data_IF_717931367502
#
_entry.id   IF_717931367502
#
_cell.length_a   1.000
_cell.length_b   1.000
_cell.length_c   1.000
_cell.angle_alpha   90.00
_cell.angle_beta   90.00
_cell.angle_gamma   90.00
#
_symmetry.space_group_name_H-M   'P 1'
#
loop_
_entity.id
_entity.type
_entity.pdbx_description
1 polymer ?
#
# COMPACT_ATOMS: atom_id res chain seq x y z
N UNK A 1 5.70 19.57 -24.54
CA UNK A 1 4.56 18.97 -24.83
C UNK A 1 4.40 18.27 -23.91
N UNK A 2 3.23 17.79 -23.28
CA UNK A 2 2.26 16.81 -22.11
C UNK A 2 2.55 15.61 -22.75
N UNK A 3 3.38 15.04 -22.06
CA UNK A 3 3.53 13.53 -22.61
C UNK A 3 2.19 12.85 -22.14
N UNK A 4 1.37 13.36 -21.57
CA UNK A 4 -0.13 12.52 -21.14
C UNK A 4 -0.35 11.69 -20.49
N UNK A 5 0.71 11.87 -19.21
CA UNK A 5 0.73 10.82 -17.69
C UNK A 5 -0.77 10.98 -17.54
N UNK A 6 -0.76 9.80 -16.43
CA UNK A 6 -1.47 10.04 -15.57
C UNK A 6 -1.33 11.12 -14.19
N UNK A 7 -0.09 10.95 -14.19
CA UNK A 7 0.20 11.80 -12.61
C UNK A 7 0.43 13.39 -13.15
N UNK A 8 0.88 13.49 -14.36
CA UNK A 8 0.77 14.82 -14.92
C UNK A 8 -0.72 15.72 -14.94
N UNK A 9 -1.76 14.84 -15.58
CA UNK A 9 -2.81 15.47 -15.76
C UNK A 9 -3.37 15.79 -14.37
N UNK A 10 -3.44 14.75 -13.36
CA UNK A 10 -4.34 14.73 -11.80
C UNK A 10 -3.47 15.48 -11.19
N UNK A 11 -2.04 15.81 -11.16
CA UNK A 11 -1.08 16.18 -9.96
C UNK A 11 0.00 17.58 -10.17
N UNK A 12 -0.16 17.77 -11.76
CA UNK A 12 0.37 19.13 -12.24
C UNK A 12 0.54 20.41 -10.80
N UNK A 13 -0.77 20.96 -10.17
CA UNK A 13 -0.36 21.94 -9.69
C UNK A 13 0.45 20.98 -8.27
N UNK A 14 0.22 19.84 -7.86
CA UNK A 14 0.59 19.35 -6.51
C UNK A 14 1.92 19.45 -6.76
N UNK A 15 2.53 18.93 -7.86
CA UNK A 15 4.15 18.78 -7.87
C UNK A 15 4.45 20.35 -8.20
N UNK A 16 4.11 21.72 -8.64
CA UNK A 16 4.40 22.75 -8.58
C UNK A 16 4.18 23.63 -7.41
N UNK A 17 3.04 22.99 -6.57
CA UNK A 17 3.31 23.66 -4.93
C UNK A 17 4.50 23.30 -4.40
N UNK A 18 5.26 22.59 -4.78
CA UNK A 18 6.80 21.51 -4.00
C UNK A 18 7.53 23.09 -3.55
N UNK A 19 7.34 23.70 -2.51
CA UNK A 19 8.39 24.98 -1.78
C UNK A 19 9.82 24.19 -2.15
N UNK A 20 10.12 22.62 -2.13
CA UNK A 20 11.82 22.37 -1.50
C UNK A 20 12.36 22.33 0.11
N UNK A 21 11.09 23.29 1.06
CA UNK A 21 11.70 23.52 2.21
C UNK A 21 11.93 22.22 3.46
N UNK A 22 12.17 20.99 2.96
CA UNK A 22 12.49 19.54 3.29
C UNK A 22 11.68 19.31 4.82
N UNK A 23 10.54 19.79 5.21
CA UNK A 23 9.75 19.15 6.37
C UNK A 23 9.30 17.77 5.83
N UNK A 24 9.44 17.41 4.57
CA UNK A 24 9.29 16.03 4.06
C UNK A 24 10.26 14.97 4.31
N UNK A 25 11.35 15.84 4.10
CA UNK A 25 12.90 15.09 4.08
C UNK A 25 13.10 14.87 5.89
N UNK A 26 12.79 15.78 7.13
CA UNK A 26 12.99 15.33 8.41
C UNK A 26 12.26 14.07 9.06
N UNK A 27 11.11 13.40 8.02
CA UNK A 27 10.42 12.75 8.53
C UNK A 27 10.11 11.54 8.10
N UNK A 28 11.07 11.83 6.77
CA UNK A 28 11.39 10.11 5.81
C UNK A 28 12.00 9.43 6.76
N UNK A 29 11.60 8.21 6.33
CA UNK A 29 12.14 6.92 6.99
C UNK A 29 13.45 6.37 6.32
N UNK A 30 12.90 6.44 4.69
CA UNK A 30 14.32 6.44 3.38
C UNK A 30 15.13 7.27 3.43
N UNK A 31 14.80 8.59 3.60
CA UNK A 31 15.87 9.33 3.71
C UNK A 31 16.97 9.11 4.87
N UNK A 32 16.40 9.27 6.49
CA UNK A 32 17.10 8.76 7.45
C UNK A 32 17.84 7.39 7.47
N UNK A 33 17.60 6.48 6.39
CA UNK A 33 18.72 5.45 6.12
C UNK A 33 19.58 5.27 5.28
N UNK A 34 19.14 6.44 3.92
CA UNK A 34 20.19 6.50 2.93
C UNK A 34 20.58 7.89 2.94
N UNK A 35 20.46 8.64 3.28
CA UNK A 35 21.00 10.38 3.31
C UNK A 35 20.55 10.48 1.65
N UNK A 36 19.86 10.10 0.62
CA UNK A 36 19.96 10.06 -0.96
C UNK A 36 18.82 11.64 -1.29
N UNK A 37 18.95 12.43 -1.34
CA UNK A 37 17.66 13.45 -1.58
C UNK A 37 16.65 12.85 -2.39
N UNK A 38 17.09 12.47 -3.40
CA UNK A 38 16.74 11.61 -4.44
C UNK A 38 15.25 11.11 -4.19
N UNK A 39 15.57 10.17 -3.18
CA UNK A 39 14.68 8.80 -2.32
C UNK A 39 13.76 9.34 -1.43
N UNK A 40 14.11 11.02 -0.96
CA UNK A 40 13.01 11.74 -0.22
C UNK A 40 11.70 12.05 -1.44
N UNK A 41 10.45 12.67 -0.41
CA UNK A 41 9.43 13.37 -0.91
C UNK A 41 10.03 14.38 -2.28
N UNK A 42 10.73 15.32 -1.37
CA UNK A 42 11.30 16.79 -2.13
C UNK A 42 11.79 16.16 -3.40
N UNK A 43 12.72 15.30 -3.41
CA UNK A 43 14.03 14.92 -4.49
C UNK A 43 12.59 13.78 -5.87
N UNK A 44 11.43 13.18 -5.12
CA UNK A 44 10.56 13.07 -6.28
C UNK A 44 9.80 13.99 -6.84
N UNK A 45 9.66 15.14 -6.29
CA UNK A 45 8.95 15.89 -6.94
C UNK A 45 9.64 16.63 -8.14
N UNK A 46 11.04 17.54 -7.81
CA UNK A 46 12.00 17.66 -8.62
C UNK A 46 11.78 16.58 -9.91
N UNK A 47 12.26 15.44 -9.38
CA UNK A 47 12.22 14.36 -10.56
C UNK A 47 10.92 14.52 -11.31
N UNK A 48 10.11 14.59 -10.88
CA UNK A 48 8.64 14.18 -11.59
C UNK A 48 8.14 15.50 -12.01
N UNK A 49 8.66 16.60 -11.57
CA UNK A 49 8.92 17.87 -12.45
C UNK A 49 9.31 17.72 -13.51
N UNK A 50 10.74 17.68 -13.62
CA UNK A 50 11.70 16.98 -14.64
C UNK A 50 11.13 16.67 -15.65
N UNK A 51 10.13 15.72 -15.27
CA UNK A 51 9.41 14.95 -16.39
C UNK A 51 8.43 15.49 -17.04
N UNK A 52 7.86 16.06 -16.39
CA UNK A 52 6.67 16.87 -16.85
C UNK A 52 7.01 17.89 -17.97
N UNK A 53 8.31 18.47 -17.67
CA UNK A 53 9.11 19.81 -18.33
C UNK A 53 9.57 18.80 -19.65
N UNK A 54 9.52 17.45 -19.59
CA UNK A 54 10.16 17.01 -21.00
C UNK A 54 11.71 16.54 -20.92
N UNK A 55 12.73 16.93 -19.67
CA UNK A 55 13.80 17.03 -19.76
C UNK A 55 14.27 15.47 -19.56
N UNK A 56 13.53 14.60 -18.86
CA UNK A 56 13.79 13.39 -18.87
C UNK A 56 12.63 12.75 -18.98
N UNK A 57 12.41 11.32 -19.06
CA UNK A 57 11.46 10.49 -19.41
C UNK A 57 11.41 9.33 -17.87
N UNK A 58 10.02 8.72 -17.54
CA UNK A 58 9.92 7.76 -16.89
C UNK A 58 10.89 6.58 -17.34
N UNK A 59 11.35 6.26 -17.32
CA UNK A 59 12.72 5.14 -17.24
C UNK A 59 13.01 3.99 -16.11
N UNK A 60 13.30 3.61 -16.66
CA UNK A 60 14.27 2.47 -15.22
C UNK A 60 14.76 2.39 -14.45
N UNK A 61 15.75 3.32 -15.21
CA UNK A 61 16.93 4.00 -13.91
C UNK A 61 16.26 4.74 -12.71
N UNK A 62 14.64 5.05 -12.65
CA UNK A 62 13.73 6.22 -11.83
C UNK A 62 13.15 4.81 -11.36
N UNK A 63 13.33 3.71 -11.12
CA UNK A 63 12.82 2.98 -10.62
C UNK A 63 13.17 2.93 -9.38
N UNK A 64 14.37 3.02 -8.44
CA UNK A 64 15.08 3.31 -7.89
C UNK A 64 14.79 4.12 -6.95
N UNK A 65 14.32 5.29 -7.51
CA UNK A 65 13.69 6.55 -6.73
C UNK A 65 12.12 6.58 -6.52
N UNK A 66 11.93 6.07 -7.48
CA UNK A 66 10.05 6.35 -7.36
C UNK A 66 9.92 5.16 -6.58
N UNK A 67 10.10 3.72 -6.63
CA UNK A 67 9.60 2.55 -5.81
C UNK A 67 9.92 2.00 -4.76
N UNK A 68 11.18 3.24 -4.36
CA UNK A 68 11.65 3.32 -2.39
C UNK A 68 10.46 3.98 -1.72
N UNK A 69 9.37 4.51 -2.66
CA UNK A 69 8.69 5.10 -1.29
C UNK A 69 8.28 4.07 -0.12
N UNK A 70 7.66 4.22 0.55
CA UNK A 70 6.92 3.42 1.54
C UNK A 70 5.46 3.28 1.70
N UNK A 71 5.01 4.54 0.94
CA UNK A 71 3.85 5.45 0.56
C UNK A 71 3.33 5.84 2.37
N UNK A 72 4.10 5.87 3.34
CA UNK A 72 3.78 5.87 4.84
C UNK A 72 2.86 7.16 4.91
N UNK A 73 3.06 7.91 4.08
CA UNK A 73 2.36 9.44 4.20
C UNK A 73 2.77 10.58 5.42
N UNK A 74 3.70 9.91 5.90
CA UNK A 74 4.26 11.08 7.15
C UNK A 74 4.89 12.15 6.11
N UNK A 75 5.56 11.96 4.90
CA UNK A 75 6.17 13.44 4.11
C UNK A 75 4.34 14.34 3.61
N UNK A 76 3.32 13.81 3.60
CA UNK A 76 2.14 14.91 3.43
C UNK A 76 1.28 15.34 4.83
N UNK A 77 1.57 14.51 5.96
CA UNK A 77 1.20 14.75 7.14
C UNK A 77 2.12 16.37 7.35
N UNK A 78 3.06 16.64 7.29
CA UNK A 78 4.40 17.70 7.54
C UNK A 78 4.17 18.08 6.45
N UNK A 79 3.67 17.93 5.36
CA UNK A 79 3.74 18.99 4.49
C UNK A 79 3.01 20.65 4.30
N UNK A 80 3.85 22.10 4.92
CA UNK A 80 3.13 23.09 5.04
C UNK A 80 2.48 23.40 3.60
N UNK A 81 2.53 23.06 2.59
CA UNK A 81 2.36 23.19 1.31
C UNK A 81 1.03 22.42 1.05
N UNK A 82 0.43 21.48 1.89
CA UNK A 82 -0.41 20.35 1.73
C UNK A 82 -0.54 19.39 0.36
N UNK A 83 0.95 19.18 -0.13
CA UNK A 83 1.50 18.17 -1.37
C UNK A 83 1.03 16.55 -0.89
N UNK A 84 0.07 15.78 -1.59
CA UNK A 84 -0.55 14.90 -1.50
C UNK A 84 0.67 13.48 -2.33
N UNK A 85 2.28 14.06 -1.55
CA UNK A 85 3.06 12.48 -2.41
C UNK A 85 2.85 11.59 -2.42
N UNK A 86 1.92 10.70 -1.62
CA UNK A 86 1.91 9.33 -1.83
C UNK A 86 0.79 9.20 -2.93
N UNK A 87 -0.09 9.62 -3.08
CA UNK A 87 -0.72 9.82 -4.50
C UNK A 87 -0.24 10.02 -6.15
N UNK A 88 0.76 11.18 -5.86
CA UNK A 88 1.28 11.19 -6.48
C UNK A 88 2.42 10.19 -7.23
N UNK A 89 3.34 9.91 -6.02
CA UNK A 89 3.99 8.55 -6.50
C UNK A 89 3.15 7.16 -6.79
N UNK A 90 1.86 6.82 -6.24
CA UNK A 90 1.05 5.79 -7.04
C UNK A 90 0.79 5.94 -8.81
N UNK A 91 0.45 7.36 -8.81
CA UNK A 91 -0.01 7.33 -10.38
C UNK A 91 1.20 7.55 -11.29
N UNK A 92 2.63 8.22 -10.40
CA UNK A 92 3.64 7.39 -10.84
C UNK A 92 4.02 6.58 -11.35
N UNK A 93 4.09 5.52 -10.60
CA UNK A 93 4.19 3.93 -10.74
C UNK A 93 3.15 3.63 -11.78
N UNK A 94 1.94 3.72 -11.81
CA UNK A 94 1.07 3.73 -12.81
C UNK A 94 1.51 3.62 -13.85
N UNK A 95 1.63 4.75 -13.85
CA UNK A 95 1.94 5.82 -15.33
C UNK A 95 3.57 4.47 -15.65
N UNK A 96 4.41 4.33 -15.01
CA UNK A 96 5.67 3.35 -15.36
C UNK A 96 5.30 1.97 -15.58
N UNK A 97 4.37 1.33 -14.62
CA UNK A 97 3.81 0.27 -14.91
C UNK A 97 3.17 -0.15 -16.42
N UNK A 98 2.48 0.40 -16.87
CA UNK A 98 1.95 0.86 -17.79
C UNK A 98 2.65 0.31 -19.26
N UNK A 99 4.10 1.15 -18.85
CA UNK A 99 5.25 1.11 -20.32
C UNK A 99 5.50 -0.18 -19.87
N UNK A 100 5.56 -1.27 -18.67
CA UNK A 100 5.87 -2.21 -18.43
C UNK A 100 7.64 -1.99 -17.85
N UNK A 101 7.95 -0.35 -17.40
CA UNK A 101 8.60 -0.19 -16.85
C UNK A 101 8.50 -0.62 -15.17
N UNK A 102 8.88 -1.69 -14.74
CA UNK A 102 8.51 -2.30 -13.26
C UNK A 102 9.71 -3.43 -12.52
N UNK A 103 9.71 -3.22 -11.38
CA UNK A 103 10.84 -4.14 -10.63
C UNK A 103 10.47 -5.28 -11.10
N UNK A 104 11.09 -6.66 -11.42
CA UNK A 104 10.22 -7.84 -11.67
C UNK A 104 9.92 -8.76 -10.74
N UNK A 105 10.71 -8.23 -9.39
CA UNK A 105 9.64 -8.40 -8.33
C UNK A 105 8.05 -8.12 -8.02
N UNK A 106 7.46 -7.18 -8.63
CA UNK A 106 6.33 -6.59 -8.62
C UNK A 106 4.92 -7.64 -9.72
N UNK A 107 6.08 -8.27 -10.75
CA UNK A 107 5.47 -9.39 -11.42
C UNK A 107 5.02 -11.08 -10.82
N UNK A 108 6.41 -10.89 -10.08
CA UNK A 108 6.21 -12.64 -8.88
C UNK A 108 4.91 -12.03 -7.86
N UNK A 109 5.24 -10.91 -7.66
CA UNK A 109 4.31 -10.22 -6.52
C UNK A 109 2.82 -10.96 -6.93
N UNK A 110 2.07 -10.06 -8.68
CA UNK A 110 1.20 -10.27 -8.70
C UNK A 110 0.84 -11.80 -8.97
N UNK A 111 1.63 -12.63 -9.33
CA UNK A 111 1.45 -13.62 -9.83
C UNK A 111 1.43 -14.89 -8.57
N UNK A 112 1.96 -14.77 -7.36
CA UNK A 112 1.52 -15.22 -6.51
C UNK A 112 0.67 -14.93 -5.39
N UNK A 113 -0.38 -13.56 -5.64
CA UNK A 113 -1.31 -13.46 -5.44
C UNK A 113 -2.53 -13.44 -5.97
N UNK A 114 -2.09 -14.57 -7.62
CA UNK A 114 -3.56 -14.74 -8.70
C UNK A 114 -3.42 -16.26 -7.95
N UNK A 115 -1.87 -17.41 -7.99
CA UNK A 115 -1.72 -18.73 -7.40
C UNK A 115 -2.30 -19.09 -6.02
N UNK A 116 -2.20 -18.31 -5.05
CA UNK A 116 -2.06 -18.78 -4.03
C UNK A 116 -2.97 -17.78 -2.85
N UNK A 117 -3.56 -16.64 -3.42
CA UNK A 117 -4.25 -15.47 -2.84
C UNK A 117 -3.34 -14.98 -1.70
N UNK A 118 -2.45 -14.93 -1.62
CA UNK A 118 -1.43 -14.09 -1.09
C UNK A 118 -0.31 -14.06 -1.72
N UNK A 119 0.43 -12.44 -1.16
CA UNK A 119 1.98 -11.99 -1.78
C UNK A 119 3.06 -12.79 -1.14
N UNK A 120 2.78 -13.82 -0.43
CA UNK A 120 4.17 -14.53 -0.14
C UNK A 120 3.92 -16.36 -0.62
N UNK A 121 3.22 -16.71 -1.48
CA UNK A 121 3.02 -17.89 -1.81
C UNK A 121 3.14 -18.78 -0.56
N UNK A 122 2.83 -18.25 0.45
CA UNK A 122 2.94 -19.57 1.63
C UNK A 122 1.93 -19.89 1.68
N UNK A 123 1.85 -20.98 2.27
CA UNK A 123 0.70 -21.95 2.79
C UNK A 123 -0.61 -21.35 3.36
N UNK A 124 -1.48 -21.93 3.97
CA UNK A 124 -2.44 -21.19 4.78
C UNK A 124 -1.92 -21.04 6.80
N UNK A 125 -1.66 -19.86 6.97
CA UNK A 125 -1.28 -19.89 8.42
C UNK A 125 -1.96 -20.54 9.43
N UNK A 126 -1.50 -21.19 10.32
CA UNK A 126 -2.19 -21.55 11.46
C UNK A 126 -1.72 -20.52 12.40
N UNK A 127 -2.84 -20.23 13.04
CA UNK A 127 -3.36 -19.05 14.11
C UNK A 127 -3.82 -19.61 15.56
N UNK A 128 -2.91 -19.73 16.30
CA UNK A 128 -3.34 -20.75 17.72
C UNK A 128 -4.16 -20.29 18.54
N UNK A 129 -5.22 -19.32 17.79
CA UNK A 129 -6.10 -18.77 18.88
C UNK A 129 -7.52 -18.47 18.08
N UNK A 130 -8.34 -17.18 18.37
CA UNK A 130 -9.48 -17.11 17.67
C UNK A 130 -10.72 -17.84 17.37
N UNK A 131 -11.79 -17.06 17.13
CA UNK A 131 -13.02 -17.92 17.57
C UNK A 131 -13.88 -17.91 15.96
N UNK A 132 -13.98 -18.98 15.23
CA UNK A 132 -14.72 -18.95 13.93
C UNK A 132 -16.19 -19.54 14.52
N UNK A 133 -16.97 -18.93 14.35
CA UNK A 133 -18.54 -18.70 14.55
C UNK A 133 -19.48 -18.61 13.32
N UNK A 134 -20.05 -18.98 13.34
CA UNK A 134 -21.11 -18.53 11.71
C UNK A 134 -21.94 -17.15 12.25
N UNK A 135 -21.93 -16.81 13.31
CA UNK A 135 -23.05 -15.46 13.05
C UNK A 135 -21.70 -14.58 14.59
N UNK A 136 -21.41 -12.89 14.39
CA UNK A 136 -21.03 -12.87 15.75
C UNK A 136 -21.43 -11.02 15.03
N UNK A 137 -20.94 -10.22 15.98
CA UNK A 137 -21.48 -8.88 16.04
C UNK A 137 -20.12 -8.33 15.25
N UNK A 138 -18.98 -8.78 16.20
CA UNK A 138 -17.73 -8.37 14.92
C UNK A 138 -17.27 -8.70 13.92
N UNK A 139 -16.68 -8.74 13.37
CA UNK A 139 -15.87 -9.73 12.32
C UNK A 139 -13.60 -8.75 12.62
N UNK A 140 -13.24 -9.79 12.85
CA UNK A 140 -11.66 -9.25 12.84
C UNK A 140 -10.78 -9.52 11.66
N UNK A 141 -10.56 -8.97 11.02
CA UNK A 141 -10.22 -8.99 9.52
C UNK A 141 -8.74 -8.52 9.93
N UNK A 142 -7.89 -9.48 9.65
CA UNK A 142 -6.39 -10.05 10.26
C UNK A 142 -5.56 -8.77 9.14
N UNK A 143 -5.82 -9.87 7.93
CA UNK A 143 -4.70 -8.99 6.57
C UNK A 143 -3.83 -9.76 6.47
N UNK A 144 -3.41 -9.87 5.53
CA UNK A 144 -2.32 -10.63 4.88
C UNK A 144 -0.51 -10.57 5.64
N UNK A 145 -0.34 -9.19 6.42
CA UNK A 145 0.59 -8.81 6.93
C UNK A 145 0.89 -9.67 8.13
N UNK A 146 -0.72 -9.65 8.88
CA UNK A 146 -0.85 -10.31 10.50
C UNK A 146 -0.72 -11.46 10.26
N UNK A 147 -1.46 -12.48 9.54
CA UNK A 147 -1.72 -13.25 9.18
C UNK A 147 -0.12 -14.02 8.67
N UNK A 148 0.62 -13.97 8.11
CA UNK A 148 1.71 -14.38 7.61
C UNK A 148 3.51 -13.59 7.83
N UNK A 149 2.79 -12.80 8.46
CA UNK A 149 4.69 -12.06 8.92
C UNK A 149 4.52 -11.92 10.08
N UNK A 150 3.53 -10.90 11.08
CA UNK A 150 3.08 -10.46 12.50
C UNK A 150 2.53 -11.41 12.71
N UNK A 151 2.65 -12.36 13.44
CA UNK A 151 1.80 -13.42 14.00
C UNK A 151 1.44 -13.28 15.11
N UNK A 152 2.24 -12.83 16.04
CA UNK A 152 2.49 -12.66 17.65
C UNK A 152 1.58 -11.08 17.91
N UNK A 153 1.47 -10.72 17.01
CA UNK A 153 0.35 -8.96 17.15
C UNK A 153 -0.90 -9.59 17.28
N UNK A 154 -1.29 -10.60 16.06
CA UNK A 154 -2.39 -11.08 15.53
C UNK A 154 -2.63 -11.97 17.13
N UNK A 155 -2.14 -12.95 17.05
CA UNK A 155 -2.23 -13.51 18.68
C UNK A 155 -2.82 -12.45 19.97
N UNK A 156 -1.69 -11.26 20.22
CA UNK A 156 -2.16 -10.85 21.15
C UNK A 156 -3.10 -9.69 21.03
N UNK A 157 -3.41 -9.75 19.69
CA UNK A 157 -5.18 -8.77 19.45
C UNK A 157 -6.05 -10.21 19.89
N UNK A 158 -5.99 -10.93 19.07
CA UNK A 158 -6.92 -12.42 19.76
C UNK A 158 -6.90 -12.34 21.06
N UNK A 159 -5.84 -12.73 21.82
CA UNK A 159 -6.24 -12.60 23.29
C UNK A 159 -6.83 -11.01 23.68
N UNK A 160 -6.39 -10.45 23.35
CA UNK A 160 -7.22 -8.93 24.18
C UNK A 160 -8.58 -8.96 23.83
N UNK A 161 -8.87 -9.36 22.43
CA UNK A 161 -10.42 -9.63 22.42
C UNK A 161 -11.10 -10.62 22.98
N UNK A 162 -10.71 -11.62 23.09
CA UNK A 162 -11.15 -12.80 24.09
C UNK A 162 -11.45 -12.44 25.64
N UNK A 163 -10.26 -11.37 26.26
CA UNK A 163 -10.38 -11.23 27.48
C UNK A 163 -11.53 -10.27 27.61
N UNK A 164 -11.60 -9.51 26.64
CA UNK A 164 -12.65 -8.06 26.29
C UNK A 164 -14.07 -8.65 26.21
N UNK A 165 -14.59 -10.39 25.98
CA UNK A 165 -15.52 -10.78 26.04
C UNK A 165 -16.00 -9.74 25.11
N UNK A 166 -15.35 -9.64 23.66
CA UNK A 166 -15.57 -8.70 22.51
C UNK A 166 -16.52 -10.23 21.77
N UNK A 167 -17.68 -10.16 21.18
CA UNK A 167 -18.60 -10.81 20.14
C UNK A 167 -18.13 -10.85 18.82
N UNK A 168 -16.45 -11.23 18.81
CA UNK A 168 -16.23 -11.34 17.02
C UNK A 168 -15.84 -12.61 17.00
N UNK A 169 -15.94 -12.90 15.16
CA UNK A 169 -15.32 -14.28 14.34
C UNK A 169 -14.20 -13.58 13.64
N UNK A 170 -13.65 -15.00 13.44
CA UNK A 170 -12.69 -15.02 11.91
C UNK A 170 -13.43 -15.35 10.93
N UNK A 171 -13.03 -15.04 9.80
CA UNK A 171 -13.03 -15.20 8.46
C UNK A 171 -12.07 -16.28 7.22
N UNK A 172 -12.38 -16.81 6.94
CA UNK A 172 -11.63 -17.24 6.01
C UNK A 172 -11.38 -15.78 5.13
N UNK A 173 -10.43 -15.32 4.86
CA UNK A 173 -10.01 -13.88 4.12
C UNK A 173 -8.43 -14.55 3.36
N UNK A 174 -8.72 -13.63 2.44
CA UNK A 174 -7.39 -13.96 0.95
C UNK A 174 -6.82 -11.93 1.73
N UNK A 175 -5.46 -12.49 0.89
CA UNK A 175 -4.84 -10.75 0.90
C UNK A 175 -5.52 -10.06 -0.49
N UNK A 176 -6.13 -8.79 -0.01
CA UNK A 176 -7.42 -8.04 -0.62
C UNK A 176 -6.37 -7.46 -2.07
N UNK A 177 -5.13 -7.54 -2.04
CA UNK A 177 -4.35 -7.13 -3.33
C UNK A 177 -4.28 -5.49 -3.23
N UNK A 178 -4.02 -4.82 -1.92
CA UNK A 178 -3.96 -3.75 -2.05
C UNK A 178 -2.83 -2.81 -2.50
N UNK A 179 -1.85 -4.10 -2.03
CA UNK A 179 0.01 -3.33 -2.47
C UNK A 179 0.04 -3.24 -3.92
N UNK A 180 -0.53 -4.25 -4.85
CA UNK A 180 -0.67 -4.29 -6.21
C UNK A 180 -0.73 -2.53 -6.67
N UNK A 181 -1.83 -1.59 -6.13
CA UNK A 181 -1.71 -0.48 -6.42
C UNK A 181 -0.82 0.53 -5.80
N UNK A 182 -0.24 0.33 -4.76
CA UNK A 182 0.83 0.80 -4.33
C UNK A 182 2.31 0.95 -4.76
N UNK A 183 2.03 -0.52 -5.81
CA UNK A 183 3.40 -0.72 -6.90
C UNK A 183 2.48 0.02 -8.56
N UNK A 184 1.61 0.49 -8.18
CA UNK A 184 1.28 0.76 -9.80
C UNK A 184 0.05 -0.06 -10.79
N UNK A 185 0.12 -1.32 -10.30
CA UNK A 185 -0.50 -2.34 -11.14
C UNK A 185 -2.24 -2.62 -10.54
N UNK A 186 -3.16 -2.68 -11.25
CA UNK A 186 -4.05 -3.15 -10.99
C UNK A 186 -4.27 -4.04 -10.03
N UNK A 187 -5.47 -3.64 -9.39
CA UNK A 187 -5.87 -4.44 -8.16
C UNK A 187 -6.47 -5.87 -8.72
N UNK A 188 -6.46 -7.40 -7.92
CA UNK A 188 -7.55 -8.27 -8.55
C UNK A 188 -8.83 -8.55 -7.83
N UNK A 189 -10.05 -7.71 -8.17
CA UNK A 189 -11.06 -7.36 -7.71
C UNK A 189 -11.67 -8.69 -6.73
N UNK A 190 -11.63 -9.66 -7.90
CA UNK A 190 -11.90 -10.84 -6.79
C UNK A 190 -12.26 -11.46 -5.62
N UNK A 191 -10.49 -10.69 -5.46
CA UNK A 191 -10.05 -11.35 -3.90
C UNK A 191 -10.56 -10.49 -2.74
N UNK A 192 -10.65 -9.07 -2.92
CA UNK A 192 -11.71 -7.90 -1.86
C UNK A 192 -12.75 -8.64 -1.95
N UNK A 193 -13.50 -8.69 -3.00
CA UNK A 193 -15.02 -9.46 -3.50
C UNK A 193 -14.91 -10.50 -2.44
N UNK A 194 -14.22 -11.73 -2.24
CA UNK A 194 -14.21 -13.01 -1.68
C UNK A 194 -14.33 -12.42 0.29
N UNK A 195 -13.32 -11.40 0.27
CA UNK A 195 -13.06 -10.93 1.36
C UNK A 195 -14.61 -10.49 2.11
N UNK A 196 -15.09 -9.62 1.27
CA UNK A 196 -16.44 -8.66 1.72
C UNK A 196 -17.58 -9.66 1.81
N UNK A 197 -18.09 -11.17 0.33
CA UNK A 197 -18.92 -12.28 0.97
C UNK A 197 -18.83 -12.42 2.29
N UNK A 198 -17.36 -13.10 2.56
CA UNK A 198 -17.02 -13.61 3.78
C UNK A 198 -17.70 -13.16 5.11
N UNK A 199 -17.19 -11.49 4.90
CA UNK A 199 -17.73 -11.06 5.59
C UNK A 199 -19.36 -10.33 5.73
N UNK A 200 -19.69 -10.34 4.95
CA UNK A 200 -21.39 -10.23 4.94
C UNK A 200 -22.10 -11.28 5.39
N UNK A 201 -21.35 -12.87 5.32
CA UNK A 201 -21.97 -14.06 5.33
C UNK A 201 -22.21 -14.40 7.04
N UNK A 202 -20.88 -13.90 7.70
CA UNK A 202 -20.93 -13.58 9.44
C UNK A 202 -22.17 -12.60 9.91
N UNK A 203 -22.82 -11.66 9.35
CA UNK A 203 -23.76 -11.25 9.98
C UNK A 203 -23.46 -10.47 10.33
N UNK A 204 -22.46 -9.96 10.95
CA UNK A 204 -21.20 -8.68 11.44
C UNK A 204 -21.78 -7.42 10.68
N UNK A 205 -22.09 -6.39 11.93
CA UNK A 205 -22.30 -4.79 11.06
C UNK A 205 -21.10 -4.38 11.29
N UNK A 206 -20.06 -4.60 12.09
CA UNK A 206 -19.05 -4.11 12.08
C UNK A 206 -17.58 -4.51 11.81
N UNK A 207 -16.19 -4.07 11.34
CA UNK A 207 -15.14 -4.79 11.15
C UNK A 207 -14.10 -3.82 11.92
N UNK A 208 -13.71 -5.01 12.74
CA UNK A 208 -12.24 -4.79 12.98
C UNK A 208 -11.50 -5.18 12.28
N UNK A 209 -10.13 -4.29 12.39
CA UNK A 209 -8.83 -5.00 11.22
C UNK A 209 -7.26 -4.37 12.05
N UNK A 210 -6.83 -5.30 11.96
CA UNK A 210 -5.17 -5.39 11.70
C UNK A 210 -4.82 -5.03 10.18
N UNK A 211 -5.28 -5.01 9.49
CA UNK A 211 -4.74 -4.50 8.23
C UNK A 211 -4.58 -3.04 8.53
N UNK A 212 -3.62 -2.51 7.88
CA UNK A 212 -3.19 -1.71 7.88
C UNK A 212 -4.04 -0.09 6.52
#
# INVERSE_FOLDING_TARGET
>A
MEKGYEFEKRFREQILKCSRCGFCQAVCPVYKATLRPALNARGKMLILKEVMDGKIDLSEELIESLFQCTICASCYLNCPSGVEVPEIIKAARRDMAKKGILHPAFLGMEKALRDSGNIYMDDEPDIEGGRRVDKAKYVYFVGCVGLYRETDATDATLELLDRLGVDYTLIDEVCCGGVLEDVGLDMIEDLSKRNMENIFKSGADTVITGCP
#
